data_IF_324828847444
#
_entry.id   IF_324828847444
#
_cell.length_a   1.000
_cell.length_b   1.000
_cell.length_c   1.000
_cell.angle_alpha   90.00
_cell.angle_beta   90.00
_cell.angle_gamma   90.00
#
_symmetry.space_group_name_H-M   'P 1'
#
loop_
_entity.id
_entity.type
_entity.pdbx_description
1 polymer ?
#
# COMPACT_ATOMS: atom_id res chain seq x y z
N UNK A 1 -15.33 6.65 14.88
CA UNK A 1 -15.14 7.44 13.81
C UNK A 1 -14.45 8.35 14.54
N UNK A 2 -13.15 9.36 13.72
CA UNK A 2 -12.49 10.27 13.62
C UNK A 2 -13.53 11.53 14.06
N UNK A 3 -13.28 12.23 14.40
CA UNK A 3 -13.87 13.47 15.21
C UNK A 3 -14.45 14.38 13.98
N UNK A 4 -13.72 14.47 13.32
CA UNK A 4 -13.21 15.66 12.54
C UNK A 4 -13.54 14.63 10.82
N UNK A 5 -14.34 15.46 10.23
CA UNK A 5 -14.90 14.32 8.67
C UNK A 5 -13.79 14.32 7.65
N UNK A 6 -12.85 15.15 7.65
CA UNK A 6 -11.89 15.81 6.71
C UNK A 6 -11.14 14.32 6.76
N UNK A 7 -10.88 13.94 7.96
CA UNK A 7 -9.98 12.43 8.74
C UNK A 7 -10.36 10.96 8.30
N UNK A 8 -11.73 11.54 7.70
CA UNK A 8 -12.46 10.01 7.57
C UNK A 8 -11.85 9.56 5.97
N UNK A 9 -10.91 9.90 5.14
CA UNK A 9 -9.88 9.36 4.11
C UNK A 9 -8.42 10.16 4.70
N UNK A 10 -7.47 9.17 4.61
CA UNK A 10 -6.31 8.66 4.55
C UNK A 10 -5.55 8.81 2.87
N UNK A 11 -4.46 9.36 3.04
CA UNK A 11 -3.59 9.15 1.69
C UNK A 11 -2.41 8.87 1.76
N UNK A 12 -1.90 7.80 1.09
CA UNK A 12 -0.60 6.99 1.39
C UNK A 12 0.03 7.35 0.13
N UNK A 13 1.00 8.64 0.05
CA UNK A 13 2.01 8.32 -1.21
C UNK A 13 3.51 7.47 -1.46
N UNK A 14 4.02 7.31 -2.01
CA UNK A 14 5.24 6.54 -2.38
C UNK A 14 6.25 7.33 -2.12
N UNK A 15 7.72 6.68 -1.64
CA UNK A 15 8.68 7.15 -1.94
C UNK A 15 9.84 5.53 -2.23
N UNK A 16 10.04 5.91 -3.69
CA UNK A 16 11.18 4.99 -4.11
C UNK A 16 12.60 4.93 -3.68
N UNK A 17 13.52 4.40 -4.25
CA UNK A 17 14.81 4.69 -3.89
C UNK A 17 15.58 5.57 -4.85
N UNK A 18 14.87 6.03 -5.51
CA UNK A 18 15.80 6.71 -7.21
C UNK A 18 14.16 7.63 -7.96
N UNK A 19 14.28 8.16 -8.80
CA UNK A 19 13.08 8.82 -9.68
C UNK A 19 12.78 7.67 -10.96
N UNK A 20 13.35 6.38 -10.61
CA UNK A 20 12.75 5.42 -12.14
C UNK A 20 11.29 4.97 -11.78
N UNK A 21 10.79 4.77 -12.59
CA UNK A 21 9.39 4.13 -13.04
C UNK A 21 9.48 2.94 -14.11
N UNK A 22 8.04 3.03 -14.52
CA UNK A 22 7.91 2.18 -15.38
C UNK A 22 8.52 2.81 -16.75
N UNK A 23 8.30 4.50 -16.77
CA UNK A 23 8.39 5.17 -17.87
C UNK A 23 9.94 5.72 -18.23
N UNK A 24 10.67 5.14 -17.39
CA UNK A 24 12.28 5.89 -17.40
C UNK A 24 13.02 5.54 -16.45
N UNK A 25 14.29 5.17 -16.62
CA UNK A 25 15.26 5.14 -15.35
C UNK A 25 15.84 5.42 -14.37
N UNK A 26 16.86 5.53 -13.55
CA UNK A 26 17.23 6.32 -12.76
C UNK A 26 17.38 7.54 -13.33
N UNK A 27 17.45 8.63 -13.39
CA UNK A 27 18.52 9.77 -13.74
C UNK A 27 20.28 10.06 -12.97
N UNK A 28 19.87 9.15 -11.89
CA UNK A 28 21.39 8.75 -11.85
C UNK A 28 21.58 7.42 -11.52
N UNK A 29 22.74 7.03 -12.04
CA UNK A 29 23.21 5.11 -11.88
C UNK A 29 23.30 4.81 -10.77
N UNK A 30 22.63 4.96 -9.70
CA UNK A 30 22.95 5.04 -7.91
C UNK A 30 21.33 4.16 -7.92
N UNK A 31 21.33 2.86 -6.85
CA UNK A 31 20.28 1.86 -6.56
C UNK A 31 19.64 2.96 -5.20
N UNK A 32 20.15 3.81 -4.55
CA UNK A 32 19.92 4.99 -4.04
C UNK A 32 20.21 6.47 -4.00
N UNK A 33 19.48 7.00 -4.67
CA UNK A 33 19.19 8.86 -4.37
C UNK A 33 19.15 9.32 -3.41
N UNK A 34 20.13 9.69 -2.46
CA UNK A 34 19.36 10.89 -1.15
C UNK A 34 18.42 11.85 -1.20
N UNK A 35 19.05 12.63 -2.47
CA UNK A 35 18.61 13.85 -2.36
C UNK A 35 16.70 13.59 -3.04
N UNK A 36 16.72 12.95 -3.79
CA UNK A 36 15.51 12.47 -4.30
C UNK A 36 14.47 12.07 -3.37
N UNK A 37 15.12 10.88 -2.25
CA UNK A 37 14.27 10.76 -1.10
C UNK A 37 13.97 11.78 0.01
N UNK A 38 15.20 12.73 -0.50
CA UNK A 38 14.79 13.64 0.92
C UNK A 38 13.58 15.10 0.28
N UNK A 39 13.81 15.20 -0.97
CA UNK A 39 12.59 15.94 -1.78
C UNK A 39 11.24 14.85 -1.89
N UNK A 40 11.22 13.36 -2.02
CA UNK A 40 10.06 13.52 -1.85
C UNK A 40 9.45 13.09 -0.49
N UNK A 41 10.22 12.96 0.57
CA UNK A 41 10.15 12.95 2.09
C UNK A 41 8.93 14.44 2.18
N UNK A 42 9.92 15.68 1.88
CA UNK A 42 9.52 16.70 2.05
C UNK A 42 8.69 17.43 1.54
N UNK A 43 8.69 16.88 0.23
CA UNK A 43 7.46 17.38 -0.62
C UNK A 43 6.31 16.70 -0.29
N UNK A 44 5.84 15.31 -0.18
CA UNK A 44 4.80 14.88 0.11
C UNK A 44 4.00 15.20 1.43
N UNK A 45 4.99 15.54 2.69
CA UNK A 45 4.81 16.21 3.61
C UNK A 45 4.02 17.28 3.58
N UNK A 46 4.97 18.55 2.93
CA UNK A 46 4.07 19.47 2.41
C UNK A 46 2.91 19.50 1.49
N UNK A 47 3.03 18.96 0.35
CA UNK A 47 1.45 18.91 0.19
C UNK A 47 0.23 18.14 0.57
N UNK A 48 0.68 17.46 1.85
CA UNK A 48 -0.05 16.77 2.66
C UNK A 48 -1.12 15.85 2.82
N UNK A 49 0.38 14.67 1.89
CA UNK A 49 -0.05 13.26 1.82
C UNK A 49 -0.19 12.95 4.00
N UNK A 50 -0.73 11.70 4.10
CA UNK A 50 -0.96 11.40 5.60
C UNK A 50 0.17 10.48 6.19
N UNK A 51 0.59 9.47 4.86
CA UNK A 51 1.52 8.95 5.00
C UNK A 51 2.16 8.55 3.76
N UNK A 52 3.26 7.93 3.70
CA UNK A 52 4.67 7.68 2.23
C UNK A 52 4.78 5.98 2.56
N UNK A 53 4.54 5.67 1.35
CA UNK A 53 4.59 3.66 1.24
C UNK A 53 6.23 3.57 0.92
N UNK A 54 7.20 2.85 1.84
CA UNK A 54 8.84 2.48 1.98
C UNK A 54 8.54 1.26 1.28
N UNK A 55 8.82 1.13 -0.02
CA UNK A 55 8.98 -0.80 -0.43
C UNK A 55 10.18 -1.60 0.17
N UNK A 56 9.94 -2.86 -0.31
CA UNK A 56 10.75 -3.64 -0.40
C UNK A 56 10.98 -4.22 -1.33
N UNK A 57 12.27 -4.86 -1.67
CA UNK A 57 12.66 -5.94 -2.59
C UNK A 57 13.91 -6.48 -2.17
N UNK A 58 13.86 -7.63 -2.83
CA UNK A 58 15.30 -7.97 -2.11
C UNK A 58 16.77 -7.89 -3.13
N UNK A 59 16.33 -6.85 -3.68
CA UNK A 59 17.59 -6.24 -4.19
C UNK A 59 17.17 -4.75 -4.46
N UNK A 60 17.03 -4.43 -3.61
CA UNK A 60 16.38 -2.96 -3.30
C UNK A 60 17.25 -2.72 -2.18
N UNK A 61 17.54 -1.27 -1.35
CA UNK A 61 17.94 -0.23 -0.33
C UNK A 61 16.88 -1.05 0.67
N UNK A 62 17.11 -1.14 1.77
CA UNK A 62 16.69 -1.62 2.58
C UNK A 62 15.81 -0.16 3.50
N UNK A 63 14.21 -0.90 3.69
CA UNK A 63 13.19 -0.21 3.74
C UNK A 63 13.16 0.35 5.25
N UNK A 64 13.29 -0.25 6.17
CA UNK A 64 13.56 0.80 7.87
C UNK A 64 14.46 1.89 7.87
N UNK A 65 15.57 1.50 7.15
CA UNK A 65 16.92 2.35 7.21
C UNK A 65 16.33 3.65 6.70
N UNK A 66 15.96 3.33 4.99
CA UNK A 66 15.37 4.44 4.35
C UNK A 66 14.22 5.26 5.23
N UNK A 67 13.24 4.41 5.67
CA UNK A 67 12.33 4.91 6.83
C UNK A 67 13.10 5.94 8.06
N UNK A 68 13.79 5.99 8.11
CA UNK A 68 14.22 6.36 9.51
C UNK A 68 15.32 7.26 9.46
N UNK A 69 15.67 7.54 8.22
CA UNK A 69 16.35 8.48 7.25
C UNK A 69 15.18 9.78 6.98
N UNK A 70 14.25 9.34 6.12
CA UNK A 70 13.45 10.03 6.29
C UNK A 70 12.66 10.64 7.27
N UNK A 71 12.25 10.24 7.84
CA UNK A 71 11.44 9.76 9.44
C UNK A 71 12.38 11.51 10.59
N UNK A 72 13.62 11.14 9.84
CA UNK A 72 14.43 12.63 10.71
C UNK A 72 14.56 13.70 9.98
N UNK A 73 13.80 13.79 8.62
CA UNK A 73 14.21 15.09 8.01
C UNK A 73 12.41 15.97 8.03
N UNK A 74 11.14 14.93 8.38
CA UNK A 74 10.21 15.05 8.49
C UNK A 74 9.64 15.07 9.42
N UNK A 75 8.17 16.06 10.04
CA UNK A 75 7.84 16.49 11.66
C UNK A 75 6.07 15.82 11.55
N UNK A 76 5.73 15.67 10.57
CA UNK A 76 4.54 14.94 10.53
C UNK A 76 4.16 13.99 9.35
N UNK A 77 5.04 13.55 8.42
CA UNK A 77 4.49 12.36 7.51
C UNK A 77 4.77 11.64 7.88
N UNK A 78 3.58 10.48 8.18
CA UNK A 78 3.86 8.69 8.32
C UNK A 78 4.70 8.22 7.42
N UNK A 79 4.65 7.12 7.79
CA UNK A 79 5.77 6.12 6.96
C UNK A 79 5.17 4.19 7.11
N UNK A 80 5.06 3.76 5.77
CA UNK A 80 4.15 2.53 5.88
C UNK A 80 4.89 1.88 5.33
N UNK A 81 5.94 1.16 6.49
CA UNK A 81 7.46 0.40 6.12
C UNK A 81 6.92 -1.06 5.37
N UNK A 82 7.14 -1.08 4.23
CA UNK A 82 7.32 -2.90 4.20
C UNK A 82 8.05 -3.76 4.69
N UNK A 83 7.64 -4.52 5.33
CA UNK A 83 8.90 -5.56 6.16
C UNK A 83 8.12 -7.29 5.63
N UNK A 84 9.32 -8.09 5.42
CA UNK A 84 9.01 -9.29 4.77
C UNK A 84 9.50 -10.24 6.06
N UNK A 85 8.11 -10.74 6.39
CA UNK A 85 8.69 -12.26 7.82
C UNK A 85 9.65 -13.20 6.95
N UNK A 86 10.65 -13.64 7.85
CA UNK A 86 11.04 -15.03 7.59
C UNK A 86 12.42 -14.13 7.22
N UNK A 87 13.40 -13.47 7.42
CA UNK A 87 14.66 -12.56 7.16
C UNK A 87 15.20 -11.82 8.49
N UNK A 88 14.36 -11.50 9.18
CA UNK A 88 14.70 -11.22 10.17
C UNK A 88 13.40 -11.87 11.63
N UNK A 89 14.03 -12.08 12.78
CA UNK A 89 13.37 -12.49 14.03
C UNK A 89 12.25 -11.89 13.99
N UNK A 90 11.19 -12.38 14.89
CA UNK A 90 10.65 -11.64 14.57
C UNK A 90 10.52 -10.68 16.47
N UNK A 91 11.04 -11.17 17.18
CA UNK A 91 11.29 -10.55 18.67
C UNK A 91 12.10 -9.12 18.04
N UNK A 92 13.17 -9.13 17.07
CA UNK A 92 14.44 -7.78 16.86
C UNK A 92 13.55 -7.26 16.16
N UNK A 93 12.49 -7.81 15.04
CA UNK A 93 11.94 -6.60 13.92
C UNK A 93 10.71 -5.75 14.42
N UNK A 94 10.45 -6.86 15.94
CA UNK A 94 8.97 -5.97 16.83
C UNK A 94 10.23 -4.46 17.63
N UNK A 95 11.21 -5.18 17.91
CA UNK A 95 12.08 -4.22 18.88
C UNK A 95 12.55 -2.66 17.70
N UNK A 96 12.91 -3.46 16.55
CA UNK A 96 13.67 -2.52 15.40
C UNK A 96 11.91 -1.23 15.27
N UNK A 97 10.90 -1.69 14.95
CA UNK A 97 9.84 -1.11 14.24
C UNK A 97 9.16 -0.59 15.73
N UNK A 98 9.35 -0.53 16.75
CA UNK A 98 9.18 0.13 17.85
C UNK A 98 9.65 1.32 18.16
N UNK A 99 11.45 1.27 17.07
CA UNK A 99 12.51 1.88 18.19
C UNK A 99 12.14 3.22 17.31
N UNK A 100 11.99 2.67 15.59
CA UNK A 100 12.04 3.77 14.92
C UNK A 100 10.28 4.19 15.29
N UNK A 101 9.49 3.85 15.34
CA UNK A 101 7.98 4.34 15.66
C UNK A 101 8.38 5.29 17.19
N UNK A 102 9.13 5.28 18.03
CA UNK A 102 9.32 6.25 19.18
C UNK A 102 10.11 7.54 18.69
N UNK A 103 11.26 6.87 17.76
CA UNK A 103 12.11 7.94 17.09
C UNK A 103 11.91 8.91 16.04
N UNK A 104 9.85 8.39 15.92
CA UNK A 104 9.36 9.15 14.43
C UNK A 104 8.26 10.08 15.48
N UNK A 105 8.16 9.94 16.72
CA UNK A 105 7.06 10.21 17.53
C UNK A 105 6.08 9.81 17.06
N UNK A 106 5.62 8.10 16.78
CA UNK A 106 4.73 7.62 16.21
C UNK A 106 4.09 7.52 15.15
N UNK A 107 4.72 7.66 14.33
CA UNK A 107 4.40 8.27 12.74
C UNK A 107 4.59 7.01 12.01
N UNK A 108 4.97 5.33 12.43
CA UNK A 108 5.24 3.74 11.13
C UNK A 108 3.61 3.41 11.77
N UNK A 109 3.98 2.81 10.46
CA UNK A 109 2.86 1.60 10.40
C UNK A 109 3.92 0.43 9.39
N UNK A 110 3.44 -0.60 9.66
CA UNK A 110 4.74 -1.61 9.02
C UNK A 110 3.25 -2.24 8.03
N UNK A 111 3.64 -2.99 6.56
CA UNK A 111 2.90 -3.57 5.32
C UNK A 111 3.87 -4.86 5.61
N UNK A 112 3.20 -6.04 6.29
CA UNK A 112 3.64 -7.41 6.27
C UNK A 112 3.59 -7.87 4.67
N UNK A 113 3.86 -7.92 3.65
CA UNK A 113 4.52 -8.56 2.82
C UNK A 113 4.88 -10.26 2.38
N UNK A 114 4.37 -10.73 2.25
CA UNK A 114 4.60 -12.40 2.60
C UNK A 114 5.70 -13.11 1.38
N UNK A 115 5.65 -11.91 0.60
CA UNK A 115 6.49 -12.31 -0.88
C UNK A 115 5.87 -13.34 -2.14
N UNK A 116 5.47 -12.43 -3.26
CA UNK A 116 5.68 -13.45 -4.41
C UNK A 116 5.77 -14.21 -4.96
N UNK A 117 7.24 -14.19 -5.55
CA UNK A 117 7.96 -14.86 -6.78
C UNK A 117 9.40 -15.23 -5.77
N UNK A 118 9.01 -16.89 -5.94
CA UNK A 118 10.29 -17.96 -5.50
C UNK A 118 11.43 -17.88 -5.46
N UNK A 119 12.08 -17.26 -6.96
CA UNK A 119 13.06 -16.26 -7.05
C UNK A 119 13.97 -15.15 -6.44
N UNK A 120 12.75 -14.58 -6.11
CA UNK A 120 12.73 -13.37 -5.14
C UNK A 120 12.81 -13.92 -3.47
N UNK A 121 12.33 -14.55 -2.69
CA UNK A 121 12.24 -14.97 -1.84
C UNK A 121 13.79 -15.82 -1.49
N UNK A 122 14.36 -16.62 -2.71
CA UNK A 122 15.42 -17.15 -2.73
C UNK A 122 16.67 -16.38 -2.40
N UNK A 123 16.55 -14.87 -3.02
CA UNK A 123 18.04 -14.12 -2.76
C UNK A 123 18.42 -14.06 -1.68
N UNK A 124 17.03 -13.59 -0.42
CA UNK A 124 16.96 -13.71 0.35
C UNK A 124 17.24 -14.86 1.49
N UNK A 125 17.37 -16.04 1.21
CA UNK A 125 18.08 -16.81 1.88
C UNK A 125 16.71 -18.27 2.23
N UNK A 126 15.63 -17.74 1.55
CA UNK A 126 14.27 -18.59 1.39
C UNK A 126 14.17 -19.29 0.53
N UNK A 127 15.01 -20.61 -0.04
CA UNK A 127 14.67 -21.29 -0.97
C UNK A 127 13.84 -22.75 -0.80
N UNK A 128 13.16 -22.32 0.18
CA UNK A 128 12.47 -23.85 0.19
C UNK A 128 10.81 -23.38 1.07
N UNK A 129 10.74 -22.52 1.20
CA UNK A 129 9.13 -22.47 1.13
C UNK A 129 8.25 -22.27 0.08
N UNK A 130 7.09 -23.11 0.52
CA UNK A 130 6.13 -22.86 -0.73
C UNK A 130 4.87 -21.34 0.03
N UNK A 131 4.18 -21.39 -1.13
CA UNK A 131 3.09 -20.23 -1.00
C UNK A 131 2.32 -19.81 0.75
N UNK A 132 1.63 -21.14 1.12
CA UNK A 132 0.78 -21.67 1.92
C UNK A 132 1.84 -21.46 3.27
N UNK A 133 3.06 -22.04 2.94
CA UNK A 133 3.84 -21.97 4.47
C UNK A 133 4.47 -19.98 4.90
N UNK A 134 4.62 -19.40 3.35
CA UNK A 134 4.89 -18.22 3.75
C UNK A 134 3.70 -17.64 4.43
N UNK A 135 2.08 -18.05 3.91
CA UNK A 135 1.02 -17.34 4.42
C UNK A 135 1.14 -17.70 6.62
N UNK A 136 1.25 -19.07 6.92
CA UNK A 136 1.40 -19.63 7.83
C UNK A 136 2.28 -18.92 8.95
N UNK A 137 3.82 -18.57 8.27
CA UNK A 137 4.76 -18.07 8.57
C UNK A 137 4.49 -16.63 9.48
N UNK A 138 3.92 -15.73 8.06
CA UNK A 138 3.33 -14.73 8.69
C UNK A 138 2.58 -14.16 9.59
N UNK A 139 1.40 -15.44 9.60
CA UNK A 139 -0.03 -15.33 10.94
C UNK A 139 1.13 -15.16 12.07
N UNK A 140 2.24 -16.10 12.27
CA UNK A 140 2.72 -17.02 13.45
C UNK A 140 3.83 -15.42 13.89
N UNK A 141 4.64 -14.77 12.81
CA UNK A 141 4.95 -13.77 12.60
C UNK A 141 4.31 -12.65 13.28
N UNK A 142 3.21 -12.15 13.27
CA UNK A 142 2.56 -11.43 13.42
C UNK A 142 2.01 -11.41 14.49
N UNK A 143 1.73 -12.47 14.93
CA UNK A 143 1.30 -12.81 16.28
C UNK A 143 2.52 -12.34 17.26
N UNK A 144 3.82 -12.78 17.49
CA UNK A 144 4.84 -12.59 18.05
C UNK A 144 5.20 -11.53 17.88
N UNK A 145 5.26 -10.41 16.88
CA UNK A 145 5.09 -9.00 16.97
C UNK A 145 4.47 -7.93 18.02
N UNK A 146 3.46 -8.46 17.76
CA UNK A 146 2.36 -8.23 18.73
C UNK A 146 2.25 -7.87 19.94
N UNK A 147 2.81 -9.65 20.49
CA UNK A 147 2.81 -9.99 21.89
C UNK A 147 4.20 -9.29 22.26
N UNK A 148 5.19 -9.08 21.63
CA UNK A 148 6.31 -8.18 21.97
C UNK A 148 6.29 -6.87 22.29
N UNK A 149 5.23 -6.01 21.37
CA UNK A 149 4.46 -5.03 21.57
C UNK A 149 3.54 -4.35 22.87
N UNK A 150 3.39 -5.53 23.23
CA UNK A 150 2.08 -5.32 24.29
C UNK A 150 2.33 -6.38 25.69
N UNK A 151 3.28 -6.84 25.70
CA UNK A 151 4.01 -7.72 27.03
C UNK A 151 4.59 -7.03 27.75
N UNK A 152 4.01 -7.25 28.96
CA UNK A 152 4.17 -6.34 30.43
C UNK A 152 5.39 -7.64 31.21
N UNK A 153 5.68 -8.50 30.93
CA UNK A 153 6.71 -9.64 31.36
C UNK A 153 7.22 -10.50 30.03
N UNK A 154 8.43 -10.77 30.64
CA UNK A 154 8.89 -12.02 29.71
C UNK A 154 8.03 -13.24 29.15
N UNK A 155 7.89 -13.69 28.04
CA UNK A 155 7.10 -15.17 27.82
C UNK A 155 7.80 -15.35 26.52
N UNK A 156 7.50 -16.98 26.65
CA UNK A 156 7.72 -17.69 25.55
C UNK A 156 6.87 -18.34 24.61
N UNK A 157 7.95 -18.26 23.33
CA UNK A 157 6.73 -18.45 22.03
C UNK A 157 7.75 -20.45 21.83
N UNK A 158 6.65 -21.21 21.70
CA UNK A 158 7.22 -22.37 20.66
C UNK A 158 6.11 -22.51 19.73
N UNK A 159 6.35 -22.16 17.90
CA UNK A 159 5.59 -22.45 17.19
C UNK A 159 6.06 -23.38 16.16
N UNK A 160 5.24 -23.03 15.31
CA UNK A 160 6.05 -24.17 13.64
C UNK A 160 7.51 -23.45 12.95
N UNK A 161 6.94 -21.85 13.20
CA UNK A 161 8.52 -21.50 12.09
C UNK A 161 9.15 -20.72 13.46
N UNK A 162 9.02 -20.35 14.72
CA UNK A 162 9.74 -19.43 15.71
C UNK A 162 9.71 -20.24 16.85
N UNK A 163 10.86 -20.18 17.69
CA UNK A 163 10.68 -20.39 19.46
C UNK A 163 11.57 -19.12 19.76
N UNK A 164 10.95 -18.84 20.84
CA UNK A 164 11.47 -17.55 21.89
C UNK A 164 11.43 -18.28 23.10
N UNK A 165 12.03 -18.03 23.44
CA UNK A 165 11.89 -17.42 25.16
C UNK A 165 12.75 -16.69 26.57
N UNK A 166 11.85 -16.00 26.99
CA UNK A 166 12.14 -15.32 27.65
C UNK A 166 11.97 -14.04 27.00
N UNK A 167 11.14 -13.98 26.01
CA UNK A 167 10.99 -12.91 25.08
C UNK A 167 10.29 -11.50 25.72
N UNK A 168 11.15 -10.40 25.56
CA UNK A 168 10.48 -9.08 26.33
C UNK A 168 11.47 -8.02 25.63
N UNK A 169 10.89 -6.67 24.93
CA UNK A 169 11.04 -5.85 24.90
C UNK A 169 10.64 -4.28 26.06
N UNK A 170 11.53 -3.64 26.31
CA UNK A 170 11.48 -2.59 27.46
C UNK A 170 10.84 -1.46 26.61
N UNK A 171 10.89 -1.15 25.07
CA UNK A 171 10.61 -0.32 23.97
C UNK A 171 9.37 -1.26 23.42
N UNK A 172 8.39 -0.41 23.38
CA UNK A 172 6.41 -0.42 22.92
C UNK A 172 6.22 1.04 22.22
N UNK A 173 5.88 0.63 20.98
CA UNK A 173 5.28 1.72 20.21
C UNK A 173 3.81 2.02 20.73
N UNK A 174 3.97 3.50 20.13
CA UNK A 174 2.98 4.40 20.78
C UNK A 174 1.78 3.61 20.11
N UNK A 175 1.38 3.69 18.60
CA UNK A 175 0.45 2.99 17.85
C UNK A 175 1.05 2.48 16.60
N UNK A 176 1.42 1.13 16.41
CA UNK A 176 1.95 0.71 15.02
C UNK A 176 0.68 -0.32 14.30
N UNK A 177 0.31 0.36 13.59
CA UNK A 177 -0.90 -0.19 12.84
C UNK A 177 -0.51 -1.16 11.69
N UNK A 178 -0.92 -2.26 11.77
CA UNK A 178 0.19 -3.70 10.42
C UNK A 178 -1.05 -3.68 9.23
N UNK A 179 -0.80 -3.55 8.45
CA UNK A 179 -1.20 -3.26 6.91
C UNK A 179 -0.82 -4.74 6.32
N UNK A 180 -1.85 -5.59 5.93
CA UNK A 180 -1.37 -6.60 5.48
C UNK A 180 -2.70 -7.17 4.07
N UNK A 181 -1.89 -7.59 2.72
CA UNK A 181 -2.47 -7.22 1.34
C UNK A 181 -2.48 -9.05 0.99
N UNK A 182 -3.39 -9.11 -0.04
CA UNK A 182 -3.29 -10.73 -0.80
C UNK A 182 -4.95 -10.87 -1.18
N UNK A 183 -4.92 -11.84 -1.86
CA UNK A 183 -6.68 -12.30 -2.55
C UNK A 183 -6.70 -13.51 -2.59
N UNK A 184 -5.63 -14.49 -2.07
CA UNK A 184 -5.94 -15.56 -1.34
C UNK A 184 -6.85 -15.94 -0.33
N UNK A 185 -7.46 -17.55 -0.49
CA UNK A 185 -8.17 -17.16 0.83
C UNK A 185 -6.95 -17.31 2.12
N UNK A 186 -6.09 -17.71 2.11
CA UNK A 186 -5.01 -17.67 3.07
C UNK A 186 -4.83 -16.13 3.90
N UNK A 187 -4.51 -15.44 2.16
CA UNK A 187 -4.11 -13.93 3.21
C UNK A 187 -5.53 -13.54 3.88
N UNK A 188 -7.10 -13.75 3.42
CA UNK A 188 -7.83 -13.15 3.55
C UNK A 188 -7.80 -13.51 5.36
N UNK A 189 -8.00 -14.59 5.76
CA UNK A 189 -7.65 -15.53 6.84
C UNK A 189 -7.08 -14.50 8.37
N UNK A 190 -5.57 -14.59 7.40
CA UNK A 190 -4.05 -13.81 7.62
C UNK A 190 -4.21 -12.84 8.33
N UNK A 191 -5.34 -11.80 7.16
CA UNK A 191 -5.61 -10.50 7.77
C UNK A 191 -6.99 -10.10 8.12
N UNK A 192 -7.74 -11.25 8.64
CA UNK A 192 -9.15 -10.77 9.42
C UNK A 192 -8.38 -11.08 10.71
N UNK A 193 -7.12 -11.89 11.65
CA UNK A 193 -6.71 -11.97 12.66
C UNK A 193 -6.27 -10.91 13.28
N UNK A 194 -5.30 -10.43 12.06
CA UNK A 194 -3.84 -9.65 12.57
C UNK A 194 -4.21 -7.47 11.47
N UNK A 195 -4.34 -7.95 10.67
CA UNK A 195 -4.64 -6.56 9.79
C UNK A 195 -5.72 -5.46 10.16
N UNK A 196 -4.78 -4.70 10.93
CA UNK A 196 -5.56 -3.22 11.20
C UNK A 196 -6.24 -2.27 9.78
N UNK A 197 -5.37 -2.42 8.45
CA UNK A 197 -5.57 -1.84 7.63
C UNK A 197 -5.62 -3.01 6.57
N UNK A 198 -6.17 -3.32 5.51
CA UNK A 198 -6.54 -4.32 4.60
C UNK A 198 -6.31 -3.70 3.31
N UNK A 199 -4.55 -4.02 2.77
CA UNK A 199 -4.52 -3.37 1.33
C UNK A 199 -5.08 -4.49 0.64
N UNK A 200 -5.84 -3.55 -0.70
CA UNK A 200 -5.47 -3.99 -2.00
C UNK A 200 -5.08 -2.94 -3.28
N UNK A 201 -5.41 -3.92 -4.31
CA UNK A 201 -4.74 -3.18 -5.51
C UNK A 201 -6.33 -2.64 -6.19
N UNK A 202 -5.93 -1.80 -6.97
CA UNK A 202 -7.18 -0.91 -7.91
C UNK A 202 -7.85 -1.99 -8.79
N UNK A 203 -8.79 -2.46 -8.57
CA UNK A 203 -9.90 -3.31 -9.01
C UNK A 203 -10.96 -2.85 -9.34
N UNK A 204 -12.37 -3.44 -10.08
CA UNK A 204 -13.64 -2.72 -10.23
C UNK A 204 -14.24 -2.56 -9.04
N UNK A 205 -14.95 -1.56 -8.61
CA UNK A 205 -15.74 -1.53 -7.98
C UNK A 205 -16.36 -2.57 -7.41
N UNK A 206 -17.20 -3.38 -8.03
CA UNK A 206 -17.41 -4.76 -7.51
C UNK A 206 -16.53 -6.10 -7.18
N UNK A 207 -15.58 -5.70 -7.93
CA UNK A 207 -14.22 -6.66 -7.19
C UNK A 207 -13.49 -6.42 -6.30
N UNK A 208 -13.53 -4.83 -5.80
CA UNK A 208 -13.12 -3.80 -4.12
C UNK A 208 -14.07 -4.50 -3.19
N UNK A 209 -15.22 -4.51 -3.42
CA UNK A 209 -16.54 -4.69 -2.60
C UNK A 209 -16.83 -5.94 -2.28
N UNK A 210 -16.49 -6.99 -3.08
CA UNK A 210 -16.08 -8.92 -2.56
C UNK A 210 -14.98 -9.06 -1.89
N UNK A 211 -14.46 -7.97 -2.35
CA UNK A 211 -12.62 -8.29 -1.51
C UNK A 211 -13.09 -7.71 -0.18
N UNK A 212 -13.39 -6.87 0.28
CA UNK A 212 -13.78 -5.53 1.63
C UNK A 212 -14.97 -6.86 2.49
N UNK A 213 -15.96 -7.39 1.61
CA UNK A 213 -17.10 -8.16 2.17
C UNK A 213 -15.96 -9.86 2.58
N UNK A 214 -15.11 -10.27 2.22
CA UNK A 214 -14.81 -11.28 2.25
C UNK A 214 -14.10 -10.85 3.73
N UNK A 215 -13.06 -10.29 3.71
CA UNK A 215 -12.30 -9.95 4.79
C UNK A 215 -12.88 -9.08 5.99
N UNK A 216 -14.14 -8.15 5.59
CA UNK A 216 -14.86 -7.88 7.07
C UNK A 216 -15.57 -9.44 7.46
N UNK A 217 -16.02 -10.41 6.48
CA UNK A 217 -16.23 -11.46 7.67
C UNK A 217 -15.54 -12.20 8.32
N UNK A 218 -14.20 -12.51 7.61
CA UNK A 218 -12.87 -12.95 8.40
C UNK A 218 -12.97 -12.09 9.41
N UNK A 219 -12.26 -10.58 9.72
CA UNK A 219 -12.13 -10.18 10.67
C UNK A 219 -13.21 -9.97 11.85
N UNK A 220 -14.58 -10.41 11.59
CA UNK A 220 -15.69 -10.24 12.78
C UNK A 220 -15.98 -11.95 13.28
N UNK A 221 -15.19 -12.98 13.18
CA UNK A 221 -14.73 -13.94 13.42
C UNK A 221 -13.88 -13.34 14.68
N UNK A 222 -12.95 -12.49 14.60
CA UNK A 222 -11.76 -12.40 15.61
C UNK A 222 -12.24 -11.18 16.53
N UNK A 223 -13.48 -10.63 15.79
CA UNK A 223 -14.23 -9.38 16.47
C UNK A 223 -13.60 -8.26 16.34
N UNK A 224 -12.69 -7.82 15.18
CA UNK A 224 -11.81 -7.19 14.46
C UNK A 224 -12.38 -6.61 13.42
N UNK A 225 -12.47 -4.88 12.85
CA UNK A 225 -12.70 -4.18 11.93
C UNK A 225 -11.62 -3.83 11.28
N UNK A 226 -11.42 -4.16 10.17
CA UNK A 226 -9.68 -3.50 9.65
C UNK A 226 -11.04 -2.22 8.81
N UNK A 227 -10.03 -1.15 9.02
CA UNK A 227 -9.62 -0.52 7.18
C UNK A 227 -9.19 -1.18 6.37
N UNK A 228 -9.70 -0.15 5.27
CA UNK A 228 -8.99 -0.88 3.95
C UNK A 228 -8.57 0.28 2.89
N UNK A 229 -7.02 -0.25 2.44
CA UNK A 229 -6.17 0.87 1.81
C UNK A 229 -6.36 0.06 0.38
N UNK A 230 -6.48 1.38 -0.74
CA UNK A 230 -6.85 1.04 -2.57
C UNK A 230 -5.42 1.64 -3.21
N UNK A 231 -4.89 0.78 -4.02
CA UNK A 231 -3.77 1.19 -4.34
C UNK A 231 -4.24 1.94 -5.81
N UNK A 232 -4.01 3.11 -6.16
CA UNK A 232 -4.43 3.44 -7.64
C UNK A 232 -3.37 4.39 -8.01
N UNK A 233 -3.24 4.47 -9.73
CA UNK A 233 -2.12 5.57 -10.13
C UNK A 233 -3.36 6.97 -10.75
N UNK A 234 -3.66 7.79 -10.73
CA UNK A 234 -4.42 8.69 -10.79
C UNK A 234 -3.72 9.31 -12.18
N UNK A 235 -4.22 9.70 -13.22
CA UNK A 235 -4.08 10.34 -14.56
C UNK A 235 -4.74 11.61 -14.62
N UNK A 236 -4.30 12.58 -14.54
CA UNK A 236 -5.07 13.91 -13.91
C UNK A 236 -4.58 14.99 -15.09
N UNK A 237 -5.74 15.69 -15.66
CA UNK A 237 -5.07 16.83 -16.70
C UNK A 237 -6.01 18.35 -16.49
N UNK A 238 -6.17 18.86 -17.15
CA UNK A 238 -6.58 19.88 -17.30
C UNK A 238 -8.52 19.41 -17.60
N UNK A 239 -8.44 18.97 -18.77
CA UNK A 239 -9.49 18.22 -19.57
C UNK A 239 -9.45 16.55 -19.11
N UNK A 240 -10.58 15.87 -19.29
CA UNK A 240 -10.69 14.54 -19.55
C UNK A 240 -10.09 13.92 -21.39
N UNK A 241 -10.07 14.77 -22.23
CA UNK A 241 -9.25 14.59 -23.35
C UNK A 241 -8.07 15.00 -23.19
N UNK A 242 -7.13 15.43 -22.45
CA UNK A 242 -6.18 15.97 -21.96
C UNK A 242 -5.15 14.76 -21.00
N UNK A 243 -6.27 14.11 -20.58
CA UNK A 243 -6.10 13.25 -19.31
C UNK A 243 -6.05 11.43 -19.68
N UNK A 244 -7.15 11.47 -21.10
CA UNK A 244 -6.42 10.17 -21.48
C UNK A 244 -5.29 10.08 -23.04
N UNK A 245 -4.84 11.58 -23.27
CA UNK A 245 -4.24 11.54 -23.88
C UNK A 245 -2.56 11.30 -23.19
N UNK A 246 -2.55 11.89 -21.72
CA UNK A 246 -1.61 11.67 -20.98
C UNK A 246 -0.91 9.39 -20.53
N UNK A 247 -2.96 8.97 -20.70
CA UNK A 247 -2.75 7.92 -20.23
C UNK A 247 -2.18 6.57 -21.68
N UNK A 248 -2.49 7.48 -22.55
CA UNK A 248 -1.63 6.51 -23.99
C UNK A 248 -0.84 7.10 -23.93
N UNK A 249 0.21 8.13 -23.90
CA UNK A 249 1.14 8.43 -23.94
C UNK A 249 2.21 7.71 -23.06
N UNK A 250 1.67 7.31 -21.98
CA UNK A 250 2.44 6.41 -20.63
C UNK A 250 2.55 5.62 -21.72
N UNK A 251 1.16 4.71 -21.50
CA UNK A 251 1.19 2.98 -22.49
C UNK A 251 2.60 3.13 -23.09
N UNK A 252 2.52 4.04 -24.21
CA UNK A 252 3.38 3.81 -25.42
C UNK A 252 4.70 4.10 -24.64
N UNK A 253 5.04 4.80 -23.51
CA UNK A 253 6.40 4.93 -22.98
C UNK A 253 7.03 3.35 -22.22
N UNK A 254 5.57 3.40 -21.69
CA UNK A 254 5.90 1.73 -20.88
C UNK A 254 6.56 0.68 -21.57
N UNK A 255 5.51 0.53 -22.94
CA UNK A 255 5.90 -0.62 -23.61
C UNK A 255 7.41 -0.29 -24.29
N UNK A 256 7.63 1.18 -24.98
CA UNK A 256 9.20 1.11 -25.51
C UNK A 256 9.95 0.78 -24.41
N UNK A 257 10.23 1.70 -22.98
CA UNK A 257 11.10 1.03 -22.47
C UNK A 257 11.19 -0.25 -21.83
N UNK A 258 10.03 -1.27 -22.09
CA UNK A 258 9.86 -2.53 -21.83
C UNK A 258 10.70 -2.89 -22.87
N UNK A 259 10.56 -2.44 -23.92
CA UNK A 259 10.94 -3.53 -25.36
C UNK A 259 12.45 -2.97 -25.40
N UNK A 260 13.29 -1.69 -25.26
CA UNK A 260 14.08 -1.38 -25.24
C UNK A 260 15.03 -2.29 -23.97
N UNK A 261 14.62 -2.19 -22.57
CA UNK A 261 15.09 -3.29 -21.70
C UNK A 261 14.71 -4.97 -22.01
N UNK A 262 14.02 -5.23 -23.25
CA UNK A 262 14.68 -6.59 -23.53
C UNK A 262 13.29 -7.47 -22.33
N UNK A 263 12.33 -6.55 -21.90
CA UNK A 263 11.31 -7.70 -20.98
C UNK A 263 10.06 -7.56 -22.26
N UNK A 264 9.37 -8.51 -21.89
CA UNK A 264 8.09 -9.14 -22.52
C UNK A 264 7.22 -8.11 -22.23
N UNK A 265 6.13 -7.47 -23.09
CA UNK A 265 4.73 -7.04 -23.22
C UNK A 265 3.71 -7.24 -23.75
N UNK A 266 3.72 -8.51 -23.26
CA UNK A 266 2.39 -9.96 -23.80
C UNK A 266 2.97 -11.16 -23.27
N UNK A 267 1.90 -11.38 -22.76
CA UNK A 267 1.80 -13.20 -22.63
C UNK A 267 2.14 -13.53 -21.18
N UNK A 268 2.51 -12.99 -20.49
CA UNK A 268 3.10 -12.69 -19.32
C UNK A 268 1.81 -13.44 -17.88
N UNK A 269 2.53 -14.33 -17.43
CA UNK A 269 1.46 -15.03 -16.74
C UNK A 269 1.95 -14.90 -15.24
N UNK A 270 1.60 -14.04 -14.21
CA UNK A 270 2.26 -13.77 -13.36
C UNK A 270 1.79 -14.96 -12.04
N UNK A 271 2.73 -14.66 -10.96
CA UNK A 271 3.19 -15.72 -10.44
C UNK A 271 1.92 -15.48 -9.14
N UNK A 272 1.27 -14.65 -8.87
CA UNK A 272 0.57 -14.29 -7.54
C UNK A 272 -1.02 -13.96 -7.87
N UNK A 273 -2.45 -14.51 -7.21
CA UNK A 273 -3.28 -14.03 -7.33
C UNK A 273 -3.63 -12.45 -7.81
N UNK A 274 -3.34 -12.27 -7.16
CA UNK A 274 -3.76 -10.74 -7.13
C UNK A 274 -3.43 -10.01 -8.80
N UNK A 275 -2.43 -10.68 -9.10
CA UNK A 275 -2.11 -9.76 -10.48
C UNK A 275 -2.71 -10.79 -11.91
N UNK A 276 -3.07 -11.58 -11.26
CA UNK A 276 -4.02 -12.72 -12.38
C UNK A 276 -5.89 -12.18 -12.41
N UNK A 277 -5.72 -11.64 -11.03
CA UNK A 277 -7.40 -10.90 -11.25
C UNK A 277 -7.03 -9.36 -11.99
N UNK A 278 -5.89 -8.60 -11.71
CA UNK A 278 -6.03 -7.58 -12.79
C UNK A 278 -6.05 -8.23 -13.81
N UNK A 279 -4.96 -8.78 -14.42
CA UNK A 279 -5.48 -9.26 -15.69
C UNK A 279 -6.33 -9.27 -16.56
N UNK A 280 -7.20 -10.10 -15.24
CA UNK A 280 -8.54 -10.10 -16.12
C UNK A 280 -9.20 -9.48 -15.77
N UNK A 281 -9.50 -8.20 -15.02
CA UNK A 281 -9.84 -6.64 -14.95
C UNK A 281 -9.25 -5.95 -16.12
N UNK A 282 -8.39 -6.52 -16.84
CA UNK A 282 -7.60 -5.68 -18.14
C UNK A 282 -7.93 -5.84 -19.24
N UNK A 283 -8.89 -6.78 -19.40
CA UNK A 283 -9.28 -7.02 -20.70
C UNK A 283 -10.51 -6.60 -21.16
N UNK A 284 -9.98 -5.32 -21.18
CA UNK A 284 -10.69 -3.98 -22.08
C UNK A 284 -9.89 -2.71 -21.49
N UNK A 285 -9.65 -2.08 -21.87
CA UNK A 285 -8.63 -0.85 -21.51
C UNK A 285 -9.11 -0.34 -20.26
N UNK A 286 -10.74 0.29 -20.35
CA UNK A 286 -11.13 1.15 -19.59
C UNK A 286 -12.67 0.21 -18.64
N UNK A 287 -12.82 0.51 -17.11
CA UNK A 287 -13.45 -0.25 -16.43
C UNK A 287 -13.99 1.04 -15.54
N UNK A 288 -15.17 0.89 -15.19
CA UNK A 288 -16.21 1.97 -14.31
C UNK A 288 -15.69 3.16 -14.41
N UNK A 289 -16.17 3.21 -15.85
CA UNK A 289 -16.16 4.39 -16.63
C UNK A 289 -14.66 5.11 -16.50
N UNK A 290 -13.60 5.17 -15.32
CA UNK A 290 -12.71 5.85 -15.16
C UNK A 290 -10.79 4.40 -15.03
N UNK A 291 -11.51 3.64 -14.56
CA UNK A 291 -10.71 2.85 -14.35
C UNK A 291 -9.91 2.52 -15.73
N UNK A 292 -8.45 2.71 -15.76
CA UNK A 292 -7.40 2.18 -16.69
C UNK A 292 -6.78 1.27 -16.28
N UNK A 293 -6.47 0.63 -17.44
CA UNK A 293 -6.08 -1.02 -17.04
C UNK A 293 -4.22 -1.28 -18.22
N UNK A 294 -4.20 -0.41 -18.80
CA UNK A 294 -3.34 -0.41 -19.72
C UNK A 294 -2.23 -0.81 -20.03
N UNK A 295 -0.94 -0.19 -18.41
CA UNK A 295 0.12 -0.72 -17.75
C UNK A 295 -0.37 -1.91 -17.13
N UNK A 296 -1.13 -2.25 -16.33
CA UNK A 296 -1.48 -3.87 -15.87
C UNK A 296 -1.60 -4.73 -17.09
N UNK A 297 -2.10 -4.37 -18.29
CA UNK A 297 -2.02 -5.45 -19.26
C UNK A 297 -0.72 -5.34 -20.18
N UNK A 298 0.55 -4.55 -20.06
CA UNK A 298 1.62 -4.77 -20.97
C UNK A 298 2.66 -5.46 -19.67
N UNK A 299 2.60 -4.68 -18.61
CA UNK A 299 3.45 -5.05 -17.38
C UNK A 299 3.03 -6.54 -16.78
N UNK A 300 1.81 -7.69 -17.31
CA UNK A 300 1.73 -8.36 -16.40
C UNK A 300 0.83 -8.29 -15.36
N UNK A 301 0.49 -7.16 -14.89
CA UNK A 301 -0.59 -6.67 -13.75
C UNK A 301 0.77 -6.88 -12.02
N UNK A 302 2.54 -6.53 -12.84
CA UNK A 302 3.34 -6.02 -11.56
C UNK A 302 2.86 -5.63 -11.11
N UNK A 303 2.77 -5.61 -9.44
CA UNK A 303 2.40 -4.10 -8.34
C UNK A 303 1.24 -3.31 -9.11
N UNK A 304 1.43 -1.90 -8.37
CA UNK A 304 -0.10 -1.06 -8.95
C UNK A 304 0.56 -0.52 -9.89
N UNK A 305 -0.74 -1.52 -10.92
CA UNK A 305 -0.52 -0.74 -12.49
C UNK A 305 -1.64 -0.45 -12.83
N UNK A 306 -2.78 0.03 -12.01
CA UNK A 306 -4.12 0.34 -12.90
C UNK A 306 -4.42 1.79 -12.00
N UNK A 307 -4.60 2.50 -13.14
CA UNK A 307 -5.19 4.10 -12.92
C UNK A 307 -6.57 4.58 -12.98
N UNK A 308 -6.71 5.56 -12.65
CA UNK A 308 -8.18 6.45 -12.57
C UNK A 308 -7.80 7.76 -13.49
N UNK A 309 -8.54 8.04 -14.66
CA UNK A 309 -8.04 9.22 -15.65
C UNK A 309 -9.39 9.81 -15.57
N UNK A 310 -9.16 11.17 -15.54
CA UNK A 310 -10.23 12.37 -15.94
C UNK A 310 -9.38 13.66 -15.34
N UNK A 311 -10.24 14.68 -14.88
CA UNK A 311 -10.21 15.91 -14.61
C UNK A 311 -9.90 15.71 -12.75
N UNK A 312 -9.06 16.20 -12.31
CA UNK A 312 -9.65 16.43 -10.80
C UNK A 312 -10.48 15.77 -10.20
N UNK A 313 -11.33 16.67 -10.67
CA UNK A 313 -13.16 16.23 -10.24
C UNK A 313 -13.54 15.03 -10.42
N UNK A 314 -13.27 14.12 -11.46
CA UNK A 314 -13.60 13.27 -11.95
C UNK A 314 -13.22 12.40 -11.73
N UNK A 315 -11.67 12.33 -11.01
CA UNK A 315 -10.91 11.19 -9.99
C UNK A 315 -11.19 10.94 -8.68
N UNK A 316 -11.72 12.84 -8.54
CA UNK A 316 -11.98 12.43 -7.20
C UNK A 316 -13.76 11.70 -7.00
N UNK A 317 -14.10 12.10 -7.91
CA UNK A 317 -15.59 11.44 -8.25
C UNK A 317 -15.52 9.88 -7.97
N UNK A 318 -14.63 9.54 -8.73
CA UNK A 318 -14.35 7.92 -8.79
C UNK A 318 -13.64 7.29 -7.31
N UNK A 319 -13.11 8.01 -6.86
CA UNK A 319 -12.37 8.09 -5.20
C UNK A 319 -13.85 7.84 -4.19
N UNK A 320 -14.33 8.46 -4.84
CA UNK A 320 -15.71 8.89 -3.72
C UNK A 320 -16.55 7.22 -3.78
N UNK A 321 -16.26 6.79 -5.11
CA UNK A 321 -17.17 5.71 -4.99
C UNK A 321 -16.92 4.55 -4.62
N UNK A 322 -15.46 4.32 -4.37
CA UNK A 322 -14.03 3.75 -3.30
C UNK A 322 -14.84 3.91 -2.18
N UNK A 323 -14.34 4.89 -1.63
CA UNK A 323 -15.07 5.22 -0.61
C UNK A 323 -16.10 4.85 0.23
N UNK A 324 -17.61 4.80 -0.49
CA UNK A 324 -18.92 4.44 -0.47
C UNK A 324 -18.84 2.65 -0.19
N UNK A 325 -17.75 2.08 -0.75
CA UNK A 325 -18.35 0.79 -0.38
C UNK A 325 -17.08 0.28 0.59
N UNK A 326 -16.29 1.25 1.29
CA UNK A 326 -15.40 1.23 2.18
C UNK A 326 -14.36 1.93 2.50
N UNK A 327 -13.86 1.98 1.64
CA UNK A 327 -12.25 2.17 1.19
C UNK A 327 -12.32 3.17 1.99
N UNK A 328 -11.08 3.35 3.07
CA UNK A 328 -10.55 4.70 3.71
C UNK A 328 -9.28 5.16 3.75
N UNK A 329 -8.32 4.38 3.25
CA UNK A 329 -7.35 4.59 2.57
C UNK A 329 -6.79 4.69 0.88
N UNK A 330 -6.27 5.83 0.43
CA UNK A 330 -6.18 5.60 -0.79
C UNK A 330 -4.50 5.47 -0.90
N UNK A 331 -3.75 4.04 -1.12
CA UNK A 331 -2.21 4.67 -1.66
C UNK A 331 -2.39 5.06 -3.06
N UNK A 332 -1.76 6.08 -3.36
CA UNK A 332 -1.91 7.14 -4.60
C UNK A 332 0.20 6.83 -5.42
N UNK A 333 0.34 6.37 -6.30
CA UNK A 333 1.96 7.26 -6.54
C UNK A 333 1.95 7.35 -8.27
N UNK A 334 2.45 8.29 -9.15
CA UNK A 334 2.36 8.53 -9.91
C UNK A 334 3.39 7.76 -11.20
N UNK A 335 3.56 8.20 -12.59
CA UNK A 335 4.38 7.42 -13.18
C UNK A 335 5.58 8.34 -13.42
N UNK A 336 5.27 9.77 -13.18
CA UNK A 336 6.27 10.85 -12.96
C UNK A 336 6.32 10.70 -10.96
N UNK A 337 7.17 10.27 -10.55
CA UNK A 337 6.86 9.69 -9.32
C UNK A 337 7.40 10.89 -8.33
N UNK A 338 7.95 11.60 -8.21
CA UNK A 338 7.95 13.05 -7.35
C UNK A 338 6.38 13.90 -7.96
N UNK A 339 6.80 14.52 -9.68
CA UNK A 339 6.16 15.55 -9.67
C UNK A 339 4.43 15.20 -9.40
N UNK A 340 4.25 13.97 -10.02
CA UNK A 340 2.88 13.27 -9.71
C UNK A 340 2.40 13.18 -8.72
N UNK A 341 3.15 13.07 -7.11
CA UNK A 341 2.65 13.69 -6.08
C UNK A 341 2.58 14.55 -5.39
N UNK A 342 3.22 15.93 -5.85
CA UNK A 342 3.61 17.04 -5.81
C UNK A 342 1.85 17.54 -6.38
N UNK A 343 1.76 17.05 -7.50
CA UNK A 343 0.46 17.77 -8.30
C UNK A 343 -0.95 16.44 -7.75
N UNK A 344 -0.95 15.64 -6.98
CA UNK A 344 -1.98 15.22 -6.53
C UNK A 344 -1.81 16.16 -4.94
N UNK A 345 -1.15 16.14 -4.56
CA UNK A 345 -1.24 17.41 -3.18
C UNK A 345 -2.14 18.37 -3.81
N UNK A 346 -1.48 19.02 -4.55
CA UNK A 346 -1.99 20.50 -4.74
C UNK A 346 -3.79 20.49 -5.62
N UNK A 347 -3.98 19.14 -6.46
CA UNK A 347 -5.13 19.20 -7.59
C UNK A 347 -6.08 18.22 -6.78
N UNK A 348 -5.80 16.96 -6.29
CA UNK A 348 -6.77 16.08 -5.96
C UNK A 348 -7.11 15.60 -4.32
N UNK A 349 -6.22 15.63 -3.73
CA UNK A 349 -6.22 15.37 -2.23
C UNK A 349 -7.42 16.21 -1.77
N UNK A 350 -7.22 17.92 -1.89
CA UNK A 350 -8.50 18.36 -1.08
C UNK A 350 -9.55 18.32 -2.02
N UNK A 351 -9.64 18.26 -3.15
CA UNK A 351 -11.01 17.84 -3.81
C UNK A 351 -11.74 16.37 -2.57
N UNK A 352 -11.17 15.27 -2.68
CA UNK A 352 -11.17 14.15 -2.03
C UNK A 352 -11.64 13.88 -0.85
N UNK A 353 -10.94 14.56 -0.22
CA UNK A 353 -11.11 15.45 1.78
C UNK A 353 -12.64 15.80 1.23
N UNK A 354 -12.78 16.87 0.65
CA UNK A 354 -14.09 17.95 0.65
C UNK A 354 -15.28 16.89 0.24
N UNK A 355 -15.41 16.29 -0.64
CA UNK A 355 -16.07 15.43 -1.02
C UNK A 355 -16.73 14.45 -0.39
N UNK A 356 -15.88 13.82 0.39
CA UNK A 356 -15.77 12.61 1.31
C UNK A 356 -16.52 13.23 2.99
N UNK A 357 -15.86 14.53 3.71
CA UNK A 357 -16.53 15.29 4.39
C UNK A 357 -17.94 15.76 4.33
N UNK A 358 -18.53 16.00 3.08
CA UNK A 358 -19.50 16.02 2.67
C UNK A 358 -20.29 14.90 2.97
N UNK A 359 -20.23 14.07 2.19
CA UNK A 359 -20.65 12.29 2.20
C UNK A 359 -20.89 11.70 3.67
N UNK A 360 -20.14 12.02 4.45
CA UNK A 360 -20.12 11.69 6.02
C UNK A 360 -21.11 12.48 6.88
N UNK A 361 -21.15 13.60 6.17
CA UNK A 361 -21.83 14.53 6.73
C UNK A 361 -23.62 14.38 6.76
N UNK A 362 -23.95 13.52 5.52
CA UNK A 362 -25.07 13.35 4.95
C UNK A 362 -25.55 12.12 5.60
N UNK A 363 -24.51 11.39 5.13
CA UNK A 363 -24.85 9.95 6.03
C UNK A 363 -25.46 10.03 7.60
N UNK A 364 -24.54 10.91 8.11
CA UNK A 364 -24.90 11.43 10.08
C UNK A 364 -26.24 12.14 9.98
N UNK A 365 -26.40 13.03 8.88
CA UNK A 365 -28.05 13.17 9.00
C UNK A 365 -29.17 12.47 8.92
N UNK A 366 -29.06 11.21 7.94
CA UNK A 366 -30.14 10.50 7.35
C UNK A 366 -29.45 9.47 8.42
N UNK A 367 -28.69 9.01 9.28
CA UNK A 367 -28.96 8.85 10.58
C UNK A 367 -29.79 8.78 11.59
N UNK A 368 -29.25 10.41 12.13
CA UNK A 368 -30.36 11.05 12.87
C UNK A 368 -31.77 11.40 12.67
N UNK A 369 -31.98 11.53 11.22
CA UNK A 369 -33.35 11.55 10.72
C UNK A 369 -34.32 9.83 11.12
N UNK A 370 -33.91 8.90 10.76
CA UNK A 370 -34.18 7.92 10.83
C UNK A 370 -34.42 7.43 12.59
N UNK A 371 -33.59 7.81 13.21
CA UNK A 371 -33.47 7.72 15.00
C UNK A 371 -34.42 8.65 15.65
N UNK A 372 -35.26 9.45 15.25
CA UNK A 372 -36.69 10.59 15.59
C UNK A 372 -37.29 10.20 15.34
#
# INVERSE_FOLDING_TARGET
MSENPSDAVKFIGYIGFNNASEIHGPVQSRALDRAYVDAAARGQEEVGFDRVLIPFGSNSPESQIVAAHAAAITNKLGFLVAHRPGFTQPTLAARQLATLDQLSGGRIAVHIITGGADEEMARDGDVNSIKSERYARSDEYIDILRREWTATQPFDHKGRFYEARGAFSSIKPDNLPVFFGGSSPEAIEVAGRHADVYALWGETLEQVRENVLAVRHAAAKHGRRPGFSLSLRPVIADTEEAAWKRAAEIEDQVRAHREAAGLPTAGHRPPNEGSLRLLQTAQGNRRDGRLWTGVAALTGAQGNSTGLVGTPEQVADAMLDYFDIGIDHFLIRGFEPLDDALLYGRELLPLVRAKVAQRVAELKGQTAALAG
#
